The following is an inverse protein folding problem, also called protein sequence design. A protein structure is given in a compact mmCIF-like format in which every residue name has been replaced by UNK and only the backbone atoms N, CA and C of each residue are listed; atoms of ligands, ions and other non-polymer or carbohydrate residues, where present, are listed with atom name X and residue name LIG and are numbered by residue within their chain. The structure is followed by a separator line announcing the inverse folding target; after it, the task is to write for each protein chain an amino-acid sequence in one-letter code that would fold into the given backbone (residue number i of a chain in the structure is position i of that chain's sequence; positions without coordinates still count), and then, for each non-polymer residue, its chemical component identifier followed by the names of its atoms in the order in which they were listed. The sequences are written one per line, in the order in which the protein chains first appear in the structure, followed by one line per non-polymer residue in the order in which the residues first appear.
data_IF_019023674668
#
_entry.id   IF_019023674668
#
_cell.length_a   1.000
_cell.length_b   1.000
_cell.length_c   1.000
_cell.angle_alpha   90.00
_cell.angle_beta   90.00
_cell.angle_gamma   90.00
#
_symmetry.space_group_name_H-M   'P 1'
#
loop_
_entity.id
_entity.type
_entity.pdbx_description
1 polymer ?
2 non-polymer ?
3 non-polymer ?
4 non-polymer ?
5 non-polymer ?
6 non-polymer ?
7 non-polymer ?
8 non-polymer ?
9 non-polymer ?
10 water ?
#
# COMPACT_ATOMS: atom_id res chain seq x y z
N UNK A 1 -7.73 16.90 19.12
CA UNK A 1 -8.47 17.14 17.85
C UNK A 1 -7.57 17.37 16.65
N UNK A 2 -8.07 16.96 15.49
CA UNK A 2 -7.24 16.98 14.31
C UNK A 2 -8.07 17.30 13.08
N UNK A 3 -7.57 18.23 12.26
CA UNK A 3 -8.29 18.61 11.03
C UNK A 3 -7.76 17.76 9.87
N UNK A 4 -8.63 16.88 9.37
CA UNK A 4 -8.31 15.87 8.37
C UNK A 4 -9.00 16.17 7.06
N UNK A 5 -8.18 16.18 5.98
CA UNK A 5 -8.74 16.32 4.62
C UNK A 5 -8.71 14.97 3.93
N UNK A 6 -9.60 14.76 2.98
CA UNK A 6 -9.56 13.50 2.16
C UNK A 6 -9.38 13.94 0.70
N UNK A 7 -8.35 13.35 0.07
CA UNK A 7 -8.16 13.43 -1.39
C UNK A 7 -8.68 12.18 -2.04
N UNK A 8 -9.58 12.34 -2.99
CA UNK A 8 -10.29 11.19 -3.63
C UNK A 8 -11.62 10.98 -2.90
N UNK A 9 -12.25 12.03 -2.39
CA UNK A 9 -13.38 11.91 -1.47
C UNK A 9 -14.60 11.27 -2.08
N UNK A 10 -14.72 11.28 -3.41
CA UNK A 10 -15.87 10.59 -4.05
C UNK A 10 -15.52 9.19 -4.54
N UNK A 11 -14.28 8.76 -4.32
CA UNK A 11 -13.90 7.43 -4.81
C UNK A 11 -14.43 6.32 -3.93
N UNK A 12 -14.18 5.08 -4.34
CA UNK A 12 -14.73 3.93 -3.60
C UNK A 12 -14.16 3.89 -2.18
N UNK A 13 -12.86 4.03 -2.05
CA UNK A 13 -12.29 4.03 -0.71
C UNK A 13 -12.44 5.42 -0.06
N UNK A 14 -12.20 6.50 -0.84
CA UNK A 14 -12.23 7.83 -0.22
C UNK A 14 -13.61 8.15 0.40
N UNK A 15 -14.70 7.71 -0.24
CA UNK A 15 -16.05 8.03 0.34
C UNK A 15 -16.21 7.32 1.71
N UNK A 16 -15.64 6.11 1.82
CA UNK A 16 -15.64 5.32 3.08
C UNK A 16 -14.85 6.12 4.15
N UNK A 17 -13.72 6.71 3.72
CA UNK A 17 -12.90 7.44 4.64
C UNK A 17 -13.54 8.76 5.10
N UNK A 18 -14.22 9.45 4.18
CA UNK A 18 -14.98 10.67 4.56
C UNK A 18 -15.95 10.27 5.69
N UNK A 19 -16.67 9.15 5.52
CA UNK A 19 -17.70 8.78 6.55
C UNK A 19 -17.02 8.45 7.87
N UNK A 20 -15.84 7.82 7.79
CA UNK A 20 -15.14 7.44 9.00
C UNK A 20 -14.60 8.66 9.77
N UNK A 21 -14.06 9.64 9.03
CA UNK A 21 -13.56 10.87 9.68
C UNK A 21 -14.74 11.64 10.27
N UNK A 22 -15.81 11.72 9.50
CA UNK A 22 -16.99 12.44 10.02
C UNK A 22 -17.49 11.77 11.31
N UNK A 23 -17.49 10.45 11.38
CA UNK A 23 -17.99 9.73 12.59
C UNK A 23 -17.05 9.80 13.80
N UNK A 24 -15.74 9.98 13.58
CA UNK A 24 -14.74 9.95 14.64
C UNK A 24 -14.85 11.19 15.52
N UNK A 25 -14.87 10.99 16.83
CA UNK A 25 -15.07 12.14 17.72
C UNK A 25 -13.89 13.10 17.82
N UNK A 26 -12.70 12.57 17.57
CA UNK A 26 -11.46 13.29 17.74
C UNK A 26 -10.91 13.88 16.43
N UNK A 27 -11.65 13.69 15.33
CA UNK A 27 -11.17 14.16 14.03
C UNK A 27 -12.25 15.07 13.48
N UNK A 28 -11.81 16.12 12.79
CA UNK A 28 -12.75 17.00 12.10
C UNK A 28 -12.44 16.99 10.63
N UNK A 29 -13.44 16.74 9.78
CA UNK A 29 -13.24 16.86 8.32
C UNK A 29 -13.09 18.31 7.86
N UNK A 30 -11.91 18.63 7.31
CA UNK A 30 -11.54 19.98 6.92
C UNK A 30 -11.59 20.23 5.41
N UNK A 31 -11.63 19.15 4.61
CA UNK A 31 -11.66 19.30 3.16
C UNK A 31 -12.06 17.94 2.57
N UNK A 32 -12.79 17.95 1.46
CA UNK A 32 -13.12 16.73 0.71
C UNK A 32 -12.90 17.06 -0.73
N UNK A 33 -11.78 16.61 -1.30
CA UNK A 33 -11.42 17.03 -2.64
C UNK A 33 -11.58 15.85 -3.60
N UNK A 34 -12.09 16.17 -4.77
CA UNK A 34 -12.39 15.24 -5.83
C UNK A 34 -11.49 15.68 -7.02
N UNK A 35 -11.56 14.93 -8.13
CA UNK A 35 -10.80 15.32 -9.32
C UNK A 35 -11.20 16.73 -9.77
N UNK A 36 -10.22 17.56 -10.07
CA UNK A 36 -10.58 18.91 -10.57
C UNK A 36 -10.70 19.94 -9.45
N UNK A 37 -10.71 19.52 -8.19
CA UNK A 37 -10.59 20.45 -7.03
C UNK A 37 -9.12 20.84 -6.82
N UNK A 38 -8.86 22.15 -6.58
CA UNK A 38 -7.48 22.63 -6.37
C UNK A 38 -6.99 22.27 -4.97
N UNK A 39 -5.72 21.90 -4.88
CA UNK A 39 -5.17 21.56 -3.57
C UNK A 39 -5.19 22.70 -2.56
N UNK A 40 -5.25 23.94 -3.04
CA UNK A 40 -5.41 25.09 -2.16
C UNK A 40 -6.64 24.99 -1.25
N UNK A 41 -7.66 24.17 -1.58
CA UNK A 41 -8.79 23.95 -0.65
C UNK A 41 -8.29 23.37 0.67
N UNK A 42 -7.17 22.64 0.63
CA UNK A 42 -6.64 22.06 1.88
C UNK A 42 -6.08 23.12 2.81
N UNK A 43 -5.36 24.10 2.27
CA UNK A 43 -4.78 25.15 3.11
C UNK A 43 -5.90 26.12 3.47
N UNK A 44 -6.85 26.34 2.57
CA UNK A 44 -7.99 27.26 2.91
C UNK A 44 -8.68 26.76 4.18
N UNK A 45 -8.86 25.45 4.29
CA UNK A 45 -9.55 24.80 5.45
C UNK A 45 -8.68 24.50 6.68
N UNK A 46 -7.42 24.96 6.66
CA UNK A 46 -6.51 24.74 7.78
C UNK A 46 -6.29 23.26 8.07
N UNK A 47 -6.08 22.47 7.01
CA UNK A 47 -5.97 20.99 7.15
C UNK A 47 -4.60 20.64 7.75
N UNK A 48 -4.60 19.69 8.68
CA UNK A 48 -3.36 19.32 9.35
C UNK A 48 -2.83 18.02 8.74
N UNK A 49 -3.75 17.12 8.37
CA UNK A 49 -3.35 15.78 7.84
C UNK A 49 -4.29 15.45 6.73
N UNK A 50 -3.78 14.70 5.72
CA UNK A 50 -4.66 14.32 4.62
C UNK A 50 -4.61 12.82 4.48
N UNK A 51 -5.73 12.25 4.10
CA UNK A 51 -5.82 10.84 3.65
C UNK A 51 -5.92 10.87 2.13
N UNK A 52 -5.06 10.13 1.41
CA UNK A 52 -5.05 10.14 -0.07
C UNK A 52 -5.37 8.75 -0.62
N UNK A 53 -6.53 8.63 -1.28
CA UNK A 53 -6.92 7.45 -2.08
C UNK A 53 -7.39 7.94 -3.45
N UNK A 54 -6.40 8.16 -4.32
CA UNK A 54 -6.65 8.85 -5.60
C UNK A 54 -6.24 7.94 -6.76
N UNK A 55 -5.12 8.25 -7.41
CA UNK A 55 -4.70 7.45 -8.56
C UNK A 55 -3.20 7.54 -8.69
N UNK A 56 -2.51 6.49 -9.16
CA UNK A 56 -1.06 6.52 -9.32
C UNK A 56 -0.55 7.69 -10.13
N UNK A 57 -1.34 8.19 -11.11
CA UNK A 57 -0.83 9.32 -11.95
C UNK A 57 -0.88 10.68 -11.26
N UNK A 58 -1.56 10.79 -10.12
CA UNK A 58 -1.69 12.11 -9.47
C UNK A 58 -1.08 12.19 -8.07
N UNK A 59 -0.77 11.01 -7.44
CA UNK A 59 -0.43 11.06 -6.03
C UNK A 59 0.89 11.74 -5.76
N UNK A 60 1.86 11.60 -6.69
CA UNK A 60 3.17 12.29 -6.40
C UNK A 60 3.03 13.80 -6.38
N UNK A 61 2.19 14.30 -7.27
CA UNK A 61 1.93 15.79 -7.28
C UNK A 61 1.19 16.20 -6.02
N UNK A 62 0.29 15.34 -5.58
CA UNK A 62 -0.41 15.66 -4.29
C UNK A 62 0.61 15.71 -3.16
N UNK A 63 1.50 14.73 -3.09
CA UNK A 63 2.51 14.72 -2.04
C UNK A 63 3.45 15.92 -2.12
N UNK A 64 3.85 16.31 -3.34
CA UNK A 64 4.75 17.43 -3.48
C UNK A 64 4.12 18.69 -2.82
N UNK A 65 2.82 18.88 -3.07
CA UNK A 65 2.12 20.02 -2.46
C UNK A 65 1.98 19.84 -0.95
N UNK A 66 1.57 18.64 -0.50
CA UNK A 66 1.34 18.44 0.92
C UNK A 66 2.62 18.71 1.71
N UNK A 67 3.75 18.18 1.23
CA UNK A 67 5.00 18.32 1.95
C UNK A 67 5.43 19.77 1.94
N UNK A 68 5.31 20.43 0.77
CA UNK A 68 5.75 21.85 0.72
C UNK A 68 4.92 22.68 1.69
N UNK A 69 3.67 22.28 1.96
CA UNK A 69 2.83 23.08 2.85
C UNK A 69 2.78 22.53 4.29
N UNK A 70 3.64 21.53 4.59
CA UNK A 70 3.72 21.02 5.97
C UNK A 70 2.49 20.26 6.43
N UNK A 71 1.73 19.70 5.47
CA UNK A 71 0.52 18.92 5.78
C UNK A 71 0.92 17.47 5.81
N UNK A 72 0.70 16.78 6.95
CA UNK A 72 1.09 15.36 7.03
C UNK A 72 0.18 14.54 6.15
N UNK A 73 0.69 13.41 5.69
CA UNK A 73 -0.09 12.61 4.72
C UNK A 73 -0.13 11.15 5.06
N UNK A 74 -1.32 10.56 4.96
CA UNK A 74 -1.52 9.11 5.08
C UNK A 74 -2.03 8.72 3.71
N UNK A 75 -1.17 7.96 2.99
CA UNK A 75 -1.39 7.67 1.58
C UNK A 75 -1.68 6.18 1.40
N UNK A 76 -2.87 5.88 0.86
CA UNK A 76 -3.14 4.48 0.43
C UNK A 76 -2.99 4.25 -1.06
N UNK A 77 -3.06 5.33 -1.88
CA UNK A 77 -2.88 5.19 -3.34
C UNK A 77 -1.63 4.38 -3.63
N UNK A 78 -1.74 3.52 -4.64
CA UNK A 78 -0.59 2.65 -5.02
C UNK A 78 0.14 3.18 -6.25
N UNK A 79 0.97 2.35 -6.83
CA UNK A 79 1.88 2.85 -7.93
C UNK A 79 3.25 3.17 -7.40
N UNK A 80 3.49 3.02 -6.10
CA UNK A 80 4.83 3.36 -5.59
C UNK A 80 5.94 2.40 -5.96
N UNK A 81 7.12 3.01 -6.02
CA UNK A 81 8.35 2.27 -6.35
C UNK A 81 9.45 2.90 -5.49
N UNK A 82 10.61 2.22 -5.46
CA UNK A 82 11.72 2.76 -4.69
C UNK A 82 12.10 4.16 -5.13
N UNK A 83 12.12 4.41 -6.46
CA UNK A 83 12.44 5.80 -6.90
C UNK A 83 11.42 6.81 -6.41
N UNK A 84 10.14 6.40 -6.36
CA UNK A 84 9.18 7.41 -5.86
C UNK A 84 9.38 7.65 -4.38
N UNK A 85 9.63 6.54 -3.61
CA UNK A 85 9.93 6.78 -2.21
C UNK A 85 11.17 7.64 -1.98
N UNK A 86 12.21 7.44 -2.81
CA UNK A 86 13.39 8.32 -2.72
C UNK A 86 13.06 9.78 -3.00
N UNK A 87 12.15 10.01 -3.97
CA UNK A 87 11.74 11.36 -4.25
C UNK A 87 10.98 12.02 -3.08
N UNK A 88 10.10 11.20 -2.46
CA UNK A 88 9.39 11.71 -1.29
C UNK A 88 10.39 12.04 -0.16
N UNK A 89 11.37 11.16 0.07
CA UNK A 89 12.39 11.49 1.07
C UNK A 89 13.17 12.75 0.73
N UNK A 90 13.42 12.98 -0.56
CA UNK A 90 14.15 14.18 -0.97
C UNK A 90 13.34 15.44 -0.66
N UNK A 91 12.04 15.40 -0.96
CA UNK A 91 11.20 16.56 -0.62
C UNK A 91 11.09 16.79 0.91
N UNK A 92 11.10 15.70 1.67
CA UNK A 92 10.96 15.84 3.14
C UNK A 92 12.22 16.43 3.80
N UNK A 93 13.38 16.34 3.15
CA UNK A 93 14.58 17.02 3.72
C UNK A 93 14.29 18.49 3.98
N UNK A 94 13.54 19.17 3.10
CA UNK A 94 13.27 20.61 3.25
C UNK A 94 12.25 20.93 4.36
N UNK A 95 11.53 19.87 4.83
CA UNK A 95 10.37 20.01 5.72
C UNK A 95 10.47 18.98 6.83
N UNK A 96 11.43 19.18 7.74
CA UNK A 96 11.84 18.12 8.68
C UNK A 96 10.79 17.83 9.78
N UNK A 97 9.75 18.64 9.90
CA UNK A 97 8.72 18.34 10.86
C UNK A 97 7.46 17.73 10.22
N UNK A 98 7.53 17.42 8.93
CA UNK A 98 6.33 16.89 8.23
C UNK A 98 6.46 15.37 8.14
N UNK A 99 5.35 14.67 8.33
CA UNK A 99 5.32 13.20 8.35
C UNK A 99 4.47 12.68 7.22
N UNK A 100 4.96 11.60 6.59
CA UNK A 100 4.23 10.95 5.52
C UNK A 100 4.29 9.46 5.79
N UNK A 101 3.11 8.83 5.72
CA UNK A 101 3.06 7.33 5.81
C UNK A 101 2.39 6.84 4.52
N UNK A 102 3.06 5.94 3.81
CA UNK A 102 2.53 5.41 2.53
C UNK A 102 2.43 3.91 2.77
N UNK A 103 1.23 3.35 2.63
CA UNK A 103 1.05 1.89 2.80
C UNK A 103 0.22 1.34 1.69
N UNK A 104 0.58 0.19 1.12
CA UNK A 104 -0.22 -0.40 0.05
C UNK A 104 -1.40 -1.23 0.58
N UNK A 105 -1.48 -1.42 1.91
CA UNK A 105 -2.67 -2.03 2.45
C UNK A 105 -2.83 -1.68 3.93
N UNK A 106 -3.97 -1.12 4.25
CA UNK A 106 -4.20 -0.79 5.64
C UNK A 106 -4.98 -1.86 6.40
N UNK A 107 -5.36 -2.97 5.72
CA UNK A 107 -6.16 -4.04 6.41
C UNK A 107 -5.18 -4.92 7.20
N UNK A 108 -5.59 -5.22 8.45
CA UNK A 108 -4.66 -5.97 9.31
C UNK A 108 -4.33 -7.34 8.75
N UNK A 109 -5.28 -8.00 8.08
CA UNK A 109 -4.94 -9.33 7.52
C UNK A 109 -3.88 -9.26 6.45
N UNK A 110 -3.81 -8.14 5.71
CA UNK A 110 -2.78 -8.01 4.66
C UNK A 110 -1.43 -7.69 5.31
N UNK A 111 -1.44 -6.82 6.34
CA UNK A 111 -0.22 -6.52 7.12
C UNK A 111 0.36 -7.78 7.73
N UNK A 112 -0.53 -8.58 8.32
CA UNK A 112 -0.08 -9.87 8.89
C UNK A 112 0.42 -10.80 7.79
N UNK A 113 -0.27 -10.83 6.65
CA UNK A 113 0.21 -11.70 5.54
C UNK A 113 1.62 -11.38 5.18
N UNK A 114 1.95 -10.07 5.06
CA UNK A 114 3.31 -9.65 4.60
C UNK A 114 4.32 -10.04 5.69
N UNK A 115 3.93 -9.94 6.98
CA UNK A 115 4.78 -10.31 8.09
C UNK A 115 5.07 -11.80 8.09
N UNK A 116 4.04 -12.61 7.86
CA UNK A 116 4.19 -14.07 7.82
C UNK A 116 4.96 -14.51 6.58
N UNK A 117 4.75 -13.83 5.45
CA UNK A 117 5.53 -14.17 4.24
C UNK A 117 7.01 -14.00 4.47
N UNK A 118 7.40 -12.89 5.11
CA UNK A 118 8.83 -12.66 5.47
C UNK A 118 9.35 -13.80 6.36
N UNK A 119 8.58 -14.27 7.34
CA UNK A 119 9.03 -15.30 8.27
C UNK A 119 9.14 -16.69 7.58
N UNK A 120 8.20 -16.96 6.63
CA UNK A 120 8.15 -18.29 6.00
C UNK A 120 9.17 -18.47 4.90
N UNK A 121 9.62 -17.37 4.31
CA UNK A 121 10.29 -17.47 2.99
C UNK A 121 11.48 -18.41 2.92
N UNK A 122 12.32 -18.37 3.96
CA UNK A 122 13.56 -19.17 3.92
C UNK A 122 13.36 -20.67 4.10
N UNK A 123 12.13 -21.08 4.39
CA UNK A 123 11.87 -22.52 4.62
C UNK A 123 11.43 -23.26 3.39
N UNK A 124 11.24 -22.52 2.27
CA UNK A 124 10.65 -23.14 1.07
C UNK A 124 11.46 -22.93 -0.18
N UNK A 125 11.37 -23.89 -1.10
CA UNK A 125 12.14 -23.75 -2.36
C UNK A 125 11.49 -22.72 -3.30
N UNK A 126 10.15 -22.70 -3.28
CA UNK A 126 9.39 -21.88 -4.25
C UNK A 126 8.50 -20.90 -3.54
N UNK A 127 8.33 -19.72 -4.14
CA UNK A 127 7.36 -18.76 -3.66
C UNK A 127 6.79 -18.00 -4.85
N UNK A 128 5.48 -17.78 -4.81
CA UNK A 128 4.82 -16.91 -5.80
C UNK A 128 3.69 -16.22 -5.15
N UNK A 129 3.23 -15.13 -5.77
CA UNK A 129 2.08 -14.36 -5.22
C UNK A 129 0.99 -14.27 -6.29
N UNK A 130 -0.26 -14.56 -5.90
CA UNK A 130 -1.42 -14.34 -6.78
C UNK A 130 -2.22 -13.24 -6.12
N UNK A 131 -2.58 -12.19 -6.85
CA UNK A 131 -3.48 -11.18 -6.29
C UNK A 131 -4.69 -11.10 -7.19
N UNK A 132 -5.83 -10.77 -6.58
CA UNK A 132 -7.12 -10.78 -7.30
C UNK A 132 -7.89 -9.58 -6.85
N UNK A 133 -8.25 -8.70 -7.79
CA UNK A 133 -8.99 -7.46 -7.47
C UNK A 133 -10.10 -7.23 -8.44
N UNK A 134 -11.00 -6.32 -8.05
CA UNK A 134 -12.05 -5.84 -8.93
C UNK A 134 -11.47 -5.26 -10.25
N UNK A 135 -12.31 -5.19 -11.30
CA UNK A 135 -11.79 -4.81 -12.63
C UNK A 135 -11.81 -3.35 -12.91
N UNK A 136 -11.91 -2.56 -11.84
CA UNK A 136 -11.73 -1.07 -12.00
C UNK A 136 -10.36 -0.65 -11.58
N UNK A 137 -9.50 -1.63 -11.18
CA UNK A 137 -8.19 -1.25 -10.64
C UNK A 137 -7.20 -0.85 -11.76
N UNK A 138 -6.53 0.28 -11.53
CA UNK A 138 -5.62 0.80 -12.56
C UNK A 138 -4.30 0.05 -12.69
N UNK A 139 -3.79 -0.46 -11.60
CA UNK A 139 -2.38 -0.93 -11.54
C UNK A 139 -2.31 -2.45 -11.36
N UNK A 140 -1.42 -3.07 -12.14
CA UNK A 140 -1.16 -4.53 -11.97
C UNK A 140 0.33 -4.79 -12.02
N UNK A 141 0.92 -5.48 -11.07
CA UNK A 141 0.24 -6.01 -9.91
C UNK A 141 -0.04 -4.94 -8.88
N UNK A 142 -0.86 -5.34 -7.91
CA UNK A 142 -1.22 -4.45 -6.80
C UNK A 142 0.02 -3.98 -6.02
N UNK A 143 -0.18 -2.88 -5.27
CA UNK A 143 0.91 -2.45 -4.37
C UNK A 143 1.27 -3.53 -3.31
N UNK A 144 0.23 -4.18 -2.83
CA UNK A 144 0.44 -5.14 -1.74
C UNK A 144 1.23 -6.35 -2.25
N UNK A 145 0.89 -6.77 -3.47
CA UNK A 145 1.59 -7.99 -3.99
C UNK A 145 3.01 -7.60 -4.36
N UNK A 146 3.26 -6.40 -4.90
CA UNK A 146 4.66 -6.04 -5.19
C UNK A 146 5.46 -5.97 -3.87
N UNK A 147 4.89 -5.38 -2.80
CA UNK A 147 5.64 -5.30 -1.53
C UNK A 147 5.87 -6.68 -0.95
N UNK A 148 4.86 -7.55 -1.03
CA UNK A 148 5.01 -8.94 -0.52
C UNK A 148 6.13 -9.60 -1.26
N UNK A 149 6.13 -9.52 -2.58
CA UNK A 149 7.23 -10.16 -3.36
C UNK A 149 8.57 -9.62 -3.02
N UNK A 150 8.66 -8.29 -2.82
CA UNK A 150 9.95 -7.70 -2.45
C UNK A 150 10.45 -8.16 -1.10
N UNK A 151 9.54 -8.32 -0.16
CA UNK A 151 9.88 -8.82 1.19
C UNK A 151 10.37 -10.27 1.13
N UNK A 152 9.69 -11.09 0.34
CA UNK A 152 10.08 -12.51 0.17
C UNK A 152 11.45 -12.58 -0.44
N UNK A 153 11.69 -11.78 -1.52
CA UNK A 153 12.96 -11.81 -2.18
C UNK A 153 14.07 -11.36 -1.24
N UNK A 154 13.82 -10.31 -0.43
CA UNK A 154 14.87 -9.87 0.53
C UNK A 154 15.19 -10.96 1.55
N UNK A 155 14.15 -11.67 2.00
CA UNK A 155 14.27 -12.72 2.99
C UNK A 155 15.05 -13.88 2.44
N UNK A 156 14.99 -14.09 1.12
CA UNK A 156 15.66 -15.23 0.48
C UNK A 156 17.00 -14.86 -0.16
N UNK A 157 17.55 -13.67 0.18
CA UNK A 157 18.87 -13.24 -0.29
C UNK A 157 19.87 -14.40 -0.04
N UNK A 158 20.57 -14.76 -1.09
CA UNK A 158 21.56 -15.84 -1.03
C UNK A 158 21.09 -17.28 -1.16
N UNK A 159 19.78 -17.51 -1.20
CA UNK A 159 19.23 -18.82 -1.42
C UNK A 159 18.96 -19.02 -2.93
N UNK A 160 18.78 -20.26 -3.37
CA UNK A 160 18.59 -20.50 -4.80
C UNK A 160 17.31 -19.88 -5.31
N UNK A 161 17.26 -19.57 -6.60
CA UNK A 161 16.03 -19.02 -7.17
C UNK A 161 14.94 -20.11 -7.15
N UNK A 162 13.68 -19.72 -7.41
CA UNK A 162 12.62 -20.72 -7.57
C UNK A 162 13.00 -21.68 -8.69
N UNK A 163 12.76 -22.98 -8.50
CA UNK A 163 12.98 -23.92 -9.59
C UNK A 163 11.88 -23.74 -10.65
N UNK A 164 12.28 -23.93 -11.94
CA UNK A 164 11.28 -23.78 -13.01
C UNK A 164 11.85 -24.34 -14.29
N UNK A 165 11.24 -25.42 -14.78
CA UNK A 165 11.74 -26.09 -16.00
C UNK A 165 11.05 -25.60 -17.25
N UNK A 166 10.27 -24.52 -17.16
CA UNK A 166 9.55 -24.05 -18.38
C UNK A 166 10.50 -23.82 -19.55
N UNK A 167 10.14 -24.46 -20.65
CA UNK A 167 10.94 -24.28 -21.91
C UNK A 167 10.10 -23.82 -23.08
N UNK A 168 8.79 -23.92 -23.00
CA UNK A 168 7.87 -23.47 -24.06
C UNK A 168 6.73 -22.73 -23.33
N UNK A 169 6.49 -21.46 -23.67
CA UNK A 169 5.46 -20.66 -22.98
C UNK A 169 4.79 -19.67 -23.89
N UNK A 170 3.57 -19.37 -23.56
CA UNK A 170 2.95 -18.17 -24.12
C UNK A 170 3.41 -16.96 -23.26
N UNK A 171 3.49 -15.78 -23.95
CA UNK A 171 3.97 -14.60 -23.28
C UNK A 171 3.07 -14.25 -22.12
N UNK A 172 3.64 -13.97 -20.96
CA UNK A 172 2.92 -13.58 -19.81
C UNK A 172 2.35 -14.71 -18.87
N UNK A 173 2.46 -15.97 -19.34
CA UNK A 173 1.86 -17.03 -18.55
C UNK A 173 2.47 -17.13 -17.17
N UNK A 174 3.76 -16.87 -17.06
CA UNK A 174 4.43 -17.03 -15.76
C UNK A 174 4.45 -15.78 -14.88
N UNK A 175 3.60 -14.79 -15.22
CA UNK A 175 3.45 -13.65 -14.31
C UNK A 175 4.49 -12.59 -14.54
N UNK A 176 4.36 -11.57 -13.70
CA UNK A 176 5.41 -10.52 -13.69
C UNK A 176 6.51 -10.97 -12.76
N UNK A 177 7.72 -10.59 -13.05
CA UNK A 177 8.85 -10.97 -12.21
C UNK A 177 9.16 -9.82 -11.30
N UNK A 178 8.89 -9.93 -10.00
CA UNK A 178 9.22 -8.91 -9.00
C UNK A 178 10.37 -9.46 -8.16
N UNK A 179 11.59 -8.96 -8.43
CA UNK A 179 12.80 -9.46 -7.69
C UNK A 179 12.93 -10.99 -7.67
N UNK A 180 12.55 -11.65 -8.76
CA UNK A 180 12.71 -13.09 -8.88
C UNK A 180 11.48 -13.90 -8.45
N UNK A 181 10.44 -13.18 -7.98
CA UNK A 181 9.22 -13.83 -7.47
C UNK A 181 8.10 -13.58 -8.47
N UNK A 182 7.49 -14.61 -9.04
CA UNK A 182 6.35 -14.43 -9.95
C UNK A 182 5.18 -13.85 -9.20
N UNK A 183 4.58 -12.85 -9.86
CA UNK A 183 3.34 -12.23 -9.34
C UNK A 183 2.30 -12.23 -10.45
N UNK A 184 1.10 -12.76 -10.13
CA UNK A 184 -0.01 -12.89 -11.10
C UNK A 184 -1.17 -12.05 -10.64
N UNK A 185 -1.78 -11.33 -11.57
CA UNK A 185 -2.87 -10.35 -11.24
C UNK A 185 -4.13 -10.75 -11.94
N UNK A 186 -5.14 -11.15 -11.15
CA UNK A 186 -6.49 -11.51 -11.67
C UNK A 186 -7.38 -10.28 -11.51
N UNK A 187 -8.17 -9.98 -12.54
CA UNK A 187 -9.10 -8.80 -12.45
C UNK A 187 -10.49 -9.33 -12.76
N UNK A 188 -11.37 -9.39 -11.75
CA UNK A 188 -12.63 -10.16 -11.90
C UNK A 188 -13.75 -9.38 -11.29
N UNK A 189 -14.81 -9.20 -12.07
CA UNK A 189 -16.07 -8.64 -11.51
C UNK A 189 -16.48 -9.47 -10.26
N UNK A 190 -16.93 -8.76 -9.24
CA UNK A 190 -17.39 -9.47 -8.00
C UNK A 190 -16.38 -9.34 -6.90
N UNK A 191 -15.11 -9.23 -7.26
CA UNK A 191 -14.08 -9.17 -6.23
C UNK A 191 -13.94 -7.76 -5.63
N UNK A 192 -13.26 -7.72 -4.46
CA UNK A 192 -12.84 -6.42 -3.86
C UNK A 192 -11.31 -6.45 -3.90
N UNK A 193 -10.65 -6.99 -2.87
CA UNK A 193 -9.16 -7.03 -2.88
C UNK A 193 -8.70 -8.28 -2.14
N UNK A 194 -7.88 -9.09 -2.79
CA UNK A 194 -7.54 -10.46 -2.30
C UNK A 194 -6.16 -10.80 -2.69
N UNK A 195 -5.49 -11.61 -1.86
CA UNK A 195 -4.12 -12.02 -2.25
C UNK A 195 -3.83 -13.37 -1.64
N UNK A 196 -3.16 -14.23 -2.40
CA UNK A 196 -2.63 -15.50 -1.85
C UNK A 196 -1.13 -15.53 -2.02
N UNK A 197 -0.38 -15.80 -0.97
CA UNK A 197 1.06 -16.01 -1.03
C UNK A 197 1.29 -17.49 -0.96
N UNK A 198 1.94 -18.08 -1.98
CA UNK A 198 2.12 -19.54 -2.04
C UNK A 198 3.57 -19.92 -1.92
N UNK A 199 3.83 -20.84 -0.98
CA UNK A 199 5.17 -21.37 -0.72
C UNK A 199 5.16 -22.86 -0.93
N UNK A 200 6.23 -23.41 -1.48
CA UNK A 200 6.29 -24.87 -1.71
C UNK A 200 7.63 -25.46 -1.47
N UNK A 201 7.61 -26.72 -1.00
CA UNK A 201 8.85 -27.51 -0.88
C UNK A 201 8.40 -28.98 -1.05
N UNK A 202 9.34 -29.93 -0.90
CA UNK A 202 9.02 -31.32 -1.14
C UNK A 202 7.76 -31.78 -0.43
N UNK A 203 6.79 -32.21 -1.25
CA UNK A 203 5.59 -32.80 -0.67
C UNK A 203 4.61 -31.88 0.02
N UNK A 204 4.81 -30.54 0.03
CA UNK A 204 3.90 -29.70 0.80
C UNK A 204 3.93 -28.26 0.37
N UNK A 205 2.86 -27.57 0.68
CA UNK A 205 2.71 -26.12 0.40
C UNK A 205 2.13 -25.43 1.57
N UNK A 206 2.33 -24.13 1.60
CA UNK A 206 1.72 -23.22 2.61
C UNK A 206 1.19 -22.07 1.85
N UNK A 207 -0.08 -21.73 2.09
CA UNK A 207 -0.74 -20.61 1.43
C UNK A 207 -1.22 -19.63 2.50
N UNK A 208 -0.91 -18.33 2.35
CA UNK A 208 -1.40 -17.29 3.27
C UNK A 208 -2.31 -16.44 2.42
N UNK A 209 -3.58 -16.40 2.75
CA UNK A 209 -4.58 -15.73 1.91
C UNK A 209 -5.27 -14.63 2.69
N UNK A 210 -5.29 -13.45 2.13
CA UNK A 210 -6.07 -12.37 2.73
C UNK A 210 -7.19 -11.94 1.80
N UNK A 211 -8.36 -11.71 2.39
CA UNK A 211 -9.51 -11.25 1.61
C UNK A 211 -10.08 -10.01 2.26
N UNK A 212 -10.17 -8.88 1.54
CA UNK A 212 -11.00 -7.74 2.02
C UNK A 212 -12.26 -7.85 1.23
N UNK A 213 -13.36 -8.13 1.90
CA UNK A 213 -14.66 -8.22 1.26
C UNK A 213 -15.34 -6.89 1.27
N UNK A 214 -14.90 -5.94 2.11
CA UNK A 214 -15.55 -4.64 2.19
C UNK A 214 -14.44 -3.61 2.44
N UNK A 215 -14.59 -2.43 1.82
CA UNK A 215 -13.61 -1.35 2.05
C UNK A 215 -13.62 -0.83 3.49
N UNK A 216 -14.63 -1.17 4.30
CA UNK A 216 -14.55 -0.87 5.73
C UNK A 216 -13.32 -1.52 6.39
N UNK A 217 -12.78 -2.58 5.78
CA UNK A 217 -11.60 -3.20 6.35
C UNK A 217 -10.38 -2.30 6.37
N UNK A 218 -10.39 -1.23 5.56
CA UNK A 218 -9.23 -0.34 5.51
C UNK A 218 -9.30 0.76 6.56
N UNK A 219 -10.48 0.95 7.13
CA UNK A 219 -10.68 2.13 7.98
C UNK A 219 -9.85 2.08 9.28
N UNK A 220 -9.85 0.95 10.01
CA UNK A 220 -9.08 1.03 11.28
C UNK A 220 -7.63 1.39 11.12
N UNK A 221 -7.00 0.84 10.08
CA UNK A 221 -5.55 1.07 9.83
C UNK A 221 -5.32 2.54 9.42
N UNK A 222 -6.22 3.05 8.57
CA UNK A 222 -6.05 4.48 8.17
C UNK A 222 -6.22 5.40 9.37
N UNK A 223 -7.26 5.13 10.20
CA UNK A 223 -7.46 6.05 11.34
C UNK A 223 -6.30 5.96 12.34
N UNK A 224 -5.71 4.75 12.50
CA UNK A 224 -4.56 4.60 13.40
C UNK A 224 -3.41 5.44 12.88
N UNK A 225 -3.16 5.35 11.58
CA UNK A 225 -2.08 6.14 10.99
C UNK A 225 -2.33 7.65 11.09
N UNK A 226 -3.57 8.08 10.84
CA UNK A 226 -3.92 9.48 11.01
C UNK A 226 -3.62 9.93 12.45
N UNK A 227 -4.07 9.14 13.42
CA UNK A 227 -3.88 9.50 14.82
C UNK A 227 -2.44 9.52 15.29
N UNK A 228 -1.59 8.70 14.70
CA UNK A 228 -0.20 8.62 15.10
C UNK A 228 0.79 9.27 14.12
N UNK A 229 0.29 9.90 13.03
CA UNK A 229 1.15 10.35 11.94
C UNK A 229 2.30 11.26 12.38
N UNK A 230 2.02 12.22 13.24
CA UNK A 230 3.07 13.19 13.62
C UNK A 230 4.17 12.60 14.56
N UNK A 231 3.95 11.39 15.11
CA UNK A 231 4.96 10.69 15.94
C UNK A 231 6.28 10.43 15.20
N UNK A 232 6.23 10.13 13.91
CA UNK A 232 7.43 9.76 13.16
C UNK A 232 7.60 10.85 12.07
N UNK A 233 8.41 11.90 12.32
CA UNK A 233 8.70 12.79 11.18
C UNK A 233 9.39 12.05 10.01
N UNK A 234 9.23 12.54 8.80
CA UNK A 234 9.79 11.86 7.61
C UNK A 234 8.85 10.81 7.06
N UNK A 235 9.44 9.84 6.33
CA UNK A 235 8.64 8.84 5.61
C UNK A 235 8.60 7.52 6.36
N UNK A 236 7.39 7.02 6.49
CA UNK A 236 7.15 5.62 6.97
C UNK A 236 6.50 4.88 5.85
N UNK A 237 7.03 3.70 5.52
CA UNK A 237 6.41 2.82 4.52
C UNK A 237 5.78 1.64 5.22
N UNK A 238 4.52 1.42 4.88
CA UNK A 238 3.73 0.33 5.51
C UNK A 238 3.12 0.77 6.82
N UNK A 239 2.13 -0.02 7.25
CA UNK A 239 1.51 0.19 8.54
C UNK A 239 2.25 -0.60 9.65
N UNK A 240 2.99 -1.65 9.29
CA UNK A 240 3.69 -2.48 10.29
C UNK A 240 4.52 -1.69 11.32
N UNK A 241 5.19 -0.57 10.92
CA UNK A 241 5.98 0.12 11.94
C UNK A 241 5.12 0.71 13.09
N UNK A 242 3.81 0.89 12.88
CA UNK A 242 2.92 1.38 13.96
C UNK A 242 2.39 0.27 14.84
N UNK A 243 2.68 -0.97 14.48
CA UNK A 243 2.10 -2.09 15.21
C UNK A 243 3.13 -2.82 16.01
N UNK A 244 2.68 -3.68 16.89
CA UNK A 244 3.58 -4.49 17.67
C UNK A 244 3.54 -5.90 17.07
N UNK A 245 4.41 -6.09 16.07
CA UNK A 245 4.64 -7.42 15.48
C UNK A 245 6.12 -7.80 15.66
#
# INVERSE_FOLDING_TARGET
GMRVGVLGAKGKVGATMVRAVAAADDLTLSAELDAGDPLSLLTDGNTEVVIDFTHPDVVMGNLEFLIDNGIHAVVGTTGFTAERFQQVESWLVAKPNTSVLIAPNFAIGAVLSMHFAKQAARFFDSAEVIELHHPHKADAPSGTAARTAKLIAEARKGLPPNPDATSTSLPGARGADVDGIPVHAVRLAGLVAHQEVLFGTEGETLTIRHDSLDRTSFVPGVLLAVRRIAERPGLTVGLEPLLDL
#
